data_IF_869679714250
#
_entry.id   IF_869679714250
#
_cell.length_a   1.000
_cell.length_b   1.000
_cell.length_c   1.000
_cell.angle_alpha   90.00
_cell.angle_beta   90.00
_cell.angle_gamma   90.00
#
_symmetry.space_group_name_H-M   'P 1'
#
loop_
_entity.id
_entity.type
_entity.pdbx_description
1 polymer ?
#
# COMPACT_ATOMS: atom_id res chain seq x y z
N UNK A 1 -16.57 29.59 36.43
CA UNK A 1 -15.47 28.92 36.43
C UNK A 1 -16.57 27.83 35.71
N UNK A 2 -16.94 27.66 34.16
CA UNK A 2 -17.64 26.78 34.04
C UNK A 2 -17.16 25.36 34.34
N UNK A 3 -17.57 24.48 34.93
CA UNK A 3 -16.86 22.98 34.89
C UNK A 3 -17.14 22.14 33.65
N UNK A 4 -15.80 22.12 32.85
CA UNK A 4 -15.32 21.22 31.31
C UNK A 4 -15.93 19.91 32.31
N UNK A 5 -17.24 19.82 31.27
CA UNK A 5 -17.84 18.24 31.47
C UNK A 5 -16.53 17.56 31.02
N UNK A 6 -15.88 16.70 32.09
CA UNK A 6 -14.54 15.97 31.44
C UNK A 6 -14.73 15.08 30.30
N UNK A 7 -13.92 15.02 29.18
CA UNK A 7 -14.50 14.71 27.75
C UNK A 7 -13.58 12.93 28.08
N UNK A 8 -14.26 12.28 28.10
CA UNK A 8 -14.09 10.87 28.40
C UNK A 8 -13.23 10.06 27.63
N UNK A 9 -12.30 8.78 27.82
CA UNK A 9 -11.81 7.71 26.38
C UNK A 9 -13.45 7.50 25.74
N UNK A 10 -14.20 7.05 26.34
CA UNK A 10 -15.50 6.43 25.70
C UNK A 10 -16.00 7.74 24.51
N UNK A 11 -15.98 8.80 24.85
CA UNK A 11 -16.93 10.46 24.26
C UNK A 11 -15.65 9.99 22.99
N UNK A 12 -14.41 10.56 22.86
CA UNK A 12 -13.14 10.23 21.85
C UNK A 12 -13.13 9.18 21.12
N UNK A 13 -13.71 8.17 21.60
CA UNK A 13 -13.78 6.49 20.68
C UNK A 13 -15.12 6.84 19.75
N UNK A 14 -16.48 7.20 20.63
CA UNK A 14 -17.45 7.26 19.92
C UNK A 14 -17.55 8.65 18.57
N UNK A 15 -16.79 9.64 19.02
CA UNK A 15 -16.76 10.84 17.96
C UNK A 15 -15.80 9.72 16.86
N UNK A 16 -14.94 9.76 17.27
CA UNK A 16 -13.63 9.11 16.10
C UNK A 16 -14.00 8.14 15.34
N UNK A 17 -14.91 7.08 16.38
CA UNK A 17 -15.59 5.59 15.51
C UNK A 17 -16.50 5.91 14.37
N UNK A 18 -17.19 7.16 14.45
CA UNK A 18 -18.90 7.66 13.62
C UNK A 18 -17.94 7.65 12.26
N UNK A 19 -16.74 8.36 12.05
CA UNK A 19 -16.42 9.19 11.07
C UNK A 19 -16.05 7.66 9.56
N UNK A 20 -16.66 8.05 8.95
CA UNK A 20 -16.67 7.27 7.59
C UNK A 20 -15.39 7.72 7.22
N UNK A 21 -13.90 6.40 6.84
CA UNK A 21 -12.74 7.16 6.36
C UNK A 21 -12.58 6.33 5.20
N UNK A 22 -13.59 5.47 4.29
CA UNK A 22 -13.20 4.75 3.22
C UNK A 22 -12.50 6.05 2.29
N UNK A 23 -13.25 6.94 1.81
CA UNK A 23 -12.82 8.09 1.00
C UNK A 23 -11.04 8.36 1.43
N UNK A 24 -10.67 8.09 2.28
CA UNK A 24 -9.35 8.63 2.81
C UNK A 24 -8.61 6.93 2.75
N UNK A 25 -8.73 5.98 2.87
CA UNK A 25 -7.94 4.78 3.15
C UNK A 25 -7.20 5.13 1.47
N UNK A 26 -6.37 4.46 1.48
CA UNK A 26 -5.01 4.06 0.56
C UNK A 26 -4.53 2.36 0.61
N UNK A 27 -4.52 2.30 -0.55
CA UNK A 27 -3.75 0.71 -1.12
C UNK A 27 -2.64 1.14 -1.42
N UNK A 28 -1.53 0.38 -1.03
CA UNK A 28 -0.22 0.00 -1.55
C UNK A 28 -0.16 -1.78 -1.20
N UNK A 29 -0.17 -2.52 -2.74
CA UNK A 29 0.12 -3.68 -2.37
C UNK A 29 -0.88 -4.31 -2.03
N UNK A 30 -0.94 -4.87 -0.87
CA UNK A 30 -1.95 -5.96 -0.42
C UNK A 30 -2.15 -5.28 1.34
N UNK A 31 -1.46 -3.93 1.42
CA UNK A 31 -1.39 -3.15 2.79
C UNK A 31 -2.59 -1.97 2.48
N UNK A 32 -3.49 -2.01 3.84
CA UNK A 32 -4.92 -0.51 3.69
C UNK A 32 -4.22 -0.23 4.66
N UNK A 33 -3.86 1.40 4.18
CA UNK A 33 -3.67 2.07 5.14
C UNK A 33 -4.55 3.46 5.07
N UNK A 34 -4.93 4.09 6.25
CA UNK A 34 -5.10 5.54 6.54
C UNK A 34 -4.16 6.29 5.92
N UNK A 35 -4.68 7.43 4.92
CA UNK A 35 -3.89 9.23 5.08
C UNK A 35 -3.80 9.23 6.42
N UNK A 36 -2.16 9.93 6.88
CA UNK A 36 -1.90 10.06 7.83
C UNK A 36 -2.22 11.91 7.96
N UNK A 37 -2.03 12.50 6.55
CA UNK A 37 -2.03 13.47 6.54
C UNK A 37 -3.93 13.78 6.86
N UNK A 38 -4.28 13.67 6.38
CA UNK A 38 -5.70 13.61 7.20
C UNK A 38 -6.53 12.83 7.89
N UNK A 39 -5.74 11.96 8.55
CA UNK A 39 -6.54 11.61 10.24
C UNK A 39 -5.66 13.11 10.67
N UNK A 40 -4.56 13.27 10.69
CA UNK A 40 -3.94 14.33 11.82
C UNK A 40 -5.00 15.44 11.43
N UNK A 41 -5.20 15.64 10.35
CA UNK A 41 -6.35 16.96 9.98
C UNK A 41 -7.76 17.08 10.54
N UNK A 42 -8.21 15.78 10.18
CA UNK A 42 -9.89 15.36 11.18
C UNK A 42 -9.34 15.09 12.47
N UNK A 43 -8.50 14.80 13.27
CA UNK A 43 -7.91 14.87 14.61
C UNK A 43 -8.46 16.68 15.15
N UNK A 44 -7.25 17.11 14.60
CA UNK A 44 -6.95 18.70 14.92
C UNK A 44 -8.69 18.97 14.88
N UNK A 45 -9.27 19.08 13.82
CA UNK A 45 -10.64 19.44 14.09
C UNK A 45 -11.50 18.95 14.77
N UNK A 46 -11.40 18.48 15.44
CA UNK A 46 -12.39 17.47 16.26
C UNK A 46 -11.77 17.73 17.34
N UNK A 47 -10.91 17.80 18.16
CA UNK A 47 -10.38 17.84 19.05
C UNK A 47 -9.11 18.45 18.80
N UNK A 48 -8.96 20.19 18.75
CA UNK A 48 -7.46 20.81 18.58
C UNK A 48 -6.86 20.62 19.76
N UNK A 49 -7.17 20.42 20.62
CA UNK A 49 -6.14 20.53 21.91
C UNK A 49 -5.37 18.99 22.27
N UNK A 50 -5.80 18.19 20.74
CA UNK A 50 -4.40 17.19 20.55
C UNK A 50 -3.03 17.74 20.58
N UNK A 51 -2.36 16.89 21.19
CA UNK A 51 -0.56 16.64 21.00
C UNK A 51 -0.36 15.29 21.10
N UNK A 52 1.43 15.64 19.96
CA UNK A 52 1.50 14.22 19.81
C UNK A 52 3.14 14.53 20.30
N UNK A 53 3.87 13.20 20.33
CA UNK A 53 5.13 13.11 20.17
C UNK A 53 6.07 11.80 19.76
N UNK A 54 6.96 12.06 19.22
CA UNK A 54 7.68 10.50 19.59
C UNK A 54 8.67 10.62 20.42
N UNK A 55 8.52 9.24 21.28
CA UNK A 55 9.63 8.70 21.96
C UNK A 55 11.33 8.57 21.20
N UNK A 56 11.99 8.08 22.11
CA UNK A 56 13.40 7.66 21.41
C UNK A 56 13.41 6.82 21.18
N UNK A 57 14.18 6.50 19.58
CA UNK A 57 13.97 5.03 19.38
C UNK A 57 14.81 4.32 19.70
N UNK A 58 14.02 2.84 19.86
CA UNK A 58 14.65 1.74 20.63
C UNK A 58 15.37 1.08 19.18
N UNK A 59 16.91 0.43 19.79
CA UNK A 59 17.46 -0.33 18.54
C UNK A 59 17.54 -1.28 19.81
N UNK A 60 17.45 -2.49 18.99
CA UNK A 60 17.61 -4.00 18.89
C UNK A 60 18.90 -4.40 18.60
N UNK A 61 19.45 -6.01 19.30
CA UNK A 61 21.01 -6.25 19.26
C UNK A 61 21.07 -6.59 17.53
N UNK A 62 20.44 -6.77 17.00
CA UNK A 62 20.16 -6.78 15.44
C UNK A 62 20.33 -5.84 14.65
N UNK A 63 20.30 -4.72 15.03
CA UNK A 63 20.46 -3.49 14.16
C UNK A 63 19.09 -3.23 14.24
N UNK A 64 17.81 -3.61 14.08
CA UNK A 64 16.26 -3.11 14.12
C UNK A 64 15.89 -2.84 15.25
N UNK A 65 15.05 -1.35 14.51
CA UNK A 65 14.65 -0.38 15.64
C UNK A 65 13.01 -0.52 15.85
N UNK A 66 12.78 0.09 16.46
CA UNK A 66 11.19 0.43 17.12
C UNK A 66 10.64 1.92 17.08
N UNK A 67 9.90 2.67 16.82
CA UNK A 67 9.85 3.80 16.60
C UNK A 67 8.04 3.88 17.82
N UNK A 68 8.20 5.00 18.10
CA UNK A 68 6.82 5.01 19.46
C UNK A 68 6.41 6.28 19.41
N UNK A 69 5.21 6.63 19.50
CA UNK A 69 4.61 7.51 19.50
C UNK A 69 3.56 7.36 20.63
N UNK A 70 3.61 8.74 21.57
CA UNK A 70 2.32 9.06 22.34
C UNK A 70 1.43 10.41 21.88
N UNK A 71 0.50 10.20 21.86
CA UNK A 71 -0.29 10.68 21.33
C UNK A 71 -1.72 11.17 22.84
N UNK A 72 -1.71 12.70 22.61
CA UNK A 72 -2.84 13.20 24.03
C UNK A 72 -3.80 13.72 23.41
N UNK A 73 -5.11 13.23 23.77
CA UNK A 73 -6.64 13.68 23.23
C UNK A 73 -7.52 13.71 24.37
N UNK A 74 -7.36 15.55 24.42
CA UNK A 74 -8.06 16.02 25.67
C UNK A 74 -7.58 15.30 27.21
N UNK A 75 -6.11 15.45 27.22
CA UNK A 75 -5.57 14.60 28.32
C UNK A 75 -5.90 13.10 28.31
N UNK A 76 -6.35 12.24 27.65
CA UNK A 76 -5.76 11.01 27.53
C UNK A 76 -4.91 10.24 26.95
N UNK A 77 -3.81 9.76 27.30
CA UNK A 77 -2.97 9.23 26.11
C UNK A 77 -3.40 8.02 25.59
N UNK A 78 -2.64 7.83 24.47
CA UNK A 78 -2.73 6.95 23.83
C UNK A 78 -1.21 6.59 22.84
N UNK A 79 -0.69 5.63 23.70
CA UNK A 79 0.88 4.51 23.40
C UNK A 79 0.50 3.94 22.34
N UNK A 80 1.70 4.02 20.93
CA UNK A 80 1.45 3.02 19.99
C UNK A 80 3.02 2.73 19.89
N UNK A 81 3.67 1.87 19.40
CA UNK A 81 4.80 1.50 19.01
C UNK A 81 4.82 0.51 17.88
N UNK A 82 5.57 0.51 17.14
CA UNK A 82 5.65 0.13 15.63
C UNK A 82 7.41 -0.40 15.24
N UNK A 83 7.38 -1.60 14.74
CA UNK A 83 8.84 -1.83 14.21
C UNK A 83 8.90 -1.05 13.06
N UNK A 84 10.25 -0.41 12.70
CA UNK A 84 10.61 -0.05 10.83
C UNK A 84 11.10 -1.60 10.40
N UNK A 85 10.12 -1.64 9.57
CA UNK A 85 9.91 -2.67 9.26
C UNK A 85 9.64 -2.34 7.05
N UNK A 86 9.53 -3.77 6.60
CA UNK A 86 9.50 -3.28 4.82
C UNK A 86 8.27 -4.01 4.21
N UNK A 87 7.54 -3.87 3.24
CA UNK A 87 6.84 -3.83 2.64
C UNK A 87 5.87 -5.56 2.94
N UNK A 88 7.02 -6.12 3.37
CA UNK A 88 7.06 -7.69 3.70
C UNK A 88 6.46 -8.14 5.03
N UNK A 89 6.84 -7.12 6.05
CA UNK A 89 6.69 -7.21 7.46
C UNK A 89 7.94 -7.31 8.44
N UNK A 90 8.79 -7.67 7.41
CA UNK A 90 9.97 -8.00 7.93
C UNK A 90 10.71 -6.81 8.31
N UNK A 91 11.02 -6.84 9.61
CA UNK A 91 12.65 -5.82 10.27
C UNK A 91 13.24 -5.44 9.81
N UNK A 92 14.02 -4.14 9.26
CA UNK A 92 14.79 -3.68 8.38
C UNK A 92 15.92 -3.21 9.92
N UNK A 93 17.14 -4.16 9.90
CA UNK A 93 18.33 -3.65 10.34
C UNK A 93 18.91 -2.42 9.84
N UNK A 94 19.84 -1.31 10.36
CA UNK A 94 20.22 -0.32 10.40
C UNK A 94 19.22 0.61 9.49
N UNK A 95 17.72 0.85 9.89
CA UNK A 95 16.87 1.62 8.71
C UNK A 95 17.50 2.89 9.11
N UNK A 96 17.18 3.58 7.06
CA UNK A 96 17.62 4.55 6.63
C UNK A 96 16.15 5.81 7.46
N UNK A 97 16.92 6.78 7.32
CA UNK A 97 15.71 7.67 8.41
C UNK A 97 14.66 7.77 7.77
N UNK A 98 15.08 7.46 5.84
CA UNK A 98 13.47 7.68 5.45
C UNK A 98 12.69 6.46 5.68
N UNK A 99 13.04 5.69 6.16
CA UNK A 99 12.24 3.99 6.36
C UNK A 99 12.03 4.45 8.23
N UNK A 100 12.85 4.97 9.07
CA UNK A 100 12.19 5.80 10.04
C UNK A 100 11.03 6.74 10.18
N UNK A 101 11.34 7.85 9.43
CA UNK A 101 9.88 8.57 9.10
C UNK A 101 8.86 7.93 8.98
N UNK A 102 9.05 6.97 7.48
CA UNK A 102 7.59 6.22 7.36
C UNK A 102 7.11 5.37 8.72
N UNK A 103 7.71 4.72 9.08
CA UNK A 103 7.28 3.85 10.82
C UNK A 103 6.79 4.80 11.13
N UNK A 104 7.54 6.06 11.93
CA UNK A 104 6.83 7.19 12.62
C UNK A 104 5.71 7.65 12.22
N UNK A 105 4.98 8.06 11.09
CA UNK A 105 3.96 8.53 10.73
C UNK A 105 2.66 7.29 10.42
N UNK A 106 3.48 6.03 10.26
CA UNK A 106 2.57 4.70 10.56
C UNK A 106 1.93 4.48 11.65
N UNK A 107 3.23 4.93 12.77
CA UNK A 107 3.13 4.56 14.22
C UNK A 107 1.58 5.51 14.34
N UNK A 108 1.85 6.79 14.29
CA UNK A 108 1.17 7.74 14.25
C UNK A 108 -0.57 8.01 13.95
N UNK A 109 -0.70 7.38 12.94
CA UNK A 109 -2.01 6.84 12.21
C UNK A 109 -2.63 5.52 13.38
N UNK A 110 -1.74 4.72 13.44
CA UNK A 110 -1.87 4.00 14.80
C UNK A 110 -2.17 4.31 15.69
N UNK A 111 -2.11 5.07 16.29
CA UNK A 111 -2.54 5.74 17.60
C UNK A 111 -3.78 6.73 17.06
N UNK A 112 -4.01 7.20 15.99
CA UNK A 112 -5.36 7.75 16.30
C UNK A 112 -6.60 6.74 15.74
N UNK A 113 -5.87 5.82 15.71
CA UNK A 113 -6.87 4.72 15.13
C UNK A 113 -7.37 3.82 16.80
N UNK A 114 -6.46 3.92 17.50
CA UNK A 114 -6.98 3.05 18.74
C UNK A 114 -7.58 4.13 19.60
N UNK A 115 -7.38 5.73 19.25
CA UNK A 115 -8.53 6.70 19.72
C UNK A 115 -9.92 5.89 19.02
N UNK A 116 -10.13 5.72 17.64
CA UNK A 116 -11.14 5.35 17.32
C UNK A 116 -11.07 5.31 15.46
N UNK A 117 -10.55 6.42 15.06
CA UNK A 117 -10.65 6.53 13.85
C UNK A 117 -9.94 6.12 12.70
N UNK A 118 -11.01 5.13 12.14
CA UNK A 118 -10.79 4.19 11.12
C UNK A 118 -10.14 3.00 11.73
N UNK A 119 -10.55 2.60 13.16
CA UNK A 119 -10.40 1.51 13.96
C UNK A 119 -10.25 0.21 12.97
N UNK A 120 -11.57 -0.09 12.03
CA UNK A 120 -11.36 -1.39 11.39
C UNK A 120 -10.37 -1.34 9.89
N UNK A 121 -9.78 -0.20 9.31
CA UNK A 121 -9.21 -0.02 8.53
C UNK A 121 -7.52 -1.14 8.88
N UNK A 122 -7.15 -1.43 9.98
CA UNK A 122 -6.54 -2.43 10.50
C UNK A 122 -6.64 -3.17 11.42
N UNK A 123 -8.00 -3.57 10.96
CA UNK A 123 -8.73 -5.21 11.57
C UNK A 123 -8.02 -6.31 10.41
N UNK A 124 -7.57 -7.20 10.90
CA UNK A 124 -6.32 -8.48 10.04
C UNK A 124 -5.31 -8.07 10.04
N UNK A 125 -4.30 -6.78 10.03
CA UNK A 125 -2.97 -6.62 9.40
C UNK A 125 -2.04 -7.65 10.18
N UNK A 126 -1.97 -7.90 11.38
CA UNK A 126 -1.12 -8.73 11.92
C UNK A 126 -2.08 -10.45 12.02
N UNK A 127 -2.65 -10.48 11.57
CA UNK A 127 -3.37 -11.94 11.10
C UNK A 127 -2.48 -12.60 10.34
N UNK A 128 -2.22 -14.18 10.74
CA UNK A 128 -1.25 -14.61 9.77
C UNK A 128 -2.43 -14.74 8.15
N UNK A 129 -1.73 -14.99 7.32
CA UNK A 129 -2.23 -15.12 5.64
C UNK A 129 -2.36 -16.55 5.73
N UNK A 130 -3.36 -16.92 6.18
CA UNK A 130 -4.10 -18.52 5.94
C UNK A 130 -4.99 -18.47 4.82
N UNK A 131 -4.82 -19.35 3.85
CA UNK A 131 -5.37 -19.45 2.88
C UNK A 131 -6.57 -19.65 3.09
N UNK A 132 -7.62 -19.62 3.89
CA UNK A 132 -9.34 -19.76 3.98
C UNK A 132 -9.32 -18.99 5.02
N UNK A 133 -8.78 -17.86 5.33
CA UNK A 133 -9.44 -17.00 6.58
C UNK A 133 -10.51 -15.67 5.44
N UNK A 134 -11.32 -15.77 4.83
CA UNK A 134 -12.46 -15.12 4.23
C UNK A 134 -13.13 -14.13 5.44
N UNK A 135 -12.55 -13.42 6.18
CA UNK A 135 -12.71 -12.40 7.02
C UNK A 135 -12.47 -11.24 5.56
N UNK A 136 -13.68 -10.77 5.38
CA UNK A 136 -14.19 -9.80 4.64
C UNK A 136 -14.50 -8.67 5.37
N UNK A 137 -13.71 -7.77 5.69
CA UNK A 137 -13.96 -6.17 6.12
C UNK A 137 -14.67 -5.88 4.90
N UNK A 138 -16.06 -5.41 5.06
CA UNK A 138 -17.11 -4.96 3.74
C UNK A 138 -16.05 -3.53 3.27
N UNK A 139 -15.13 -3.47 2.80
CA UNK A 139 -14.36 -2.23 1.98
C UNK A 139 -14.68 -3.13 0.50
N UNK A 140 -15.61 -2.46 -0.15
CA UNK A 140 -16.53 -2.80 -1.61
C UNK A 140 -14.75 -2.67 -2.61
N UNK A 141 -14.80 -4.19 -2.42
CA UNK A 141 -13.21 -4.56 -3.39
C UNK A 141 -13.64 -4.04 -4.96
N UNK A 142 -13.44 -3.17 -5.09
CA UNK A 142 -12.79 -2.72 -6.60
C UNK A 142 -11.42 -3.16 -6.56
N UNK A 143 -11.23 -4.45 -6.45
CA UNK A 143 -10.19 -4.61 -7.02
C UNK A 143 -10.70 -4.76 -8.65
N UNK A 144 -9.83 -4.07 -9.61
CA UNK A 144 -9.82 -4.58 -11.03
C UNK A 144 -9.90 -6.02 -11.32
N UNK A 145 -10.39 -6.86 -11.76
CA UNK A 145 -10.13 -8.12 -12.20
C UNK A 145 -8.42 -8.22 -12.38
N UNK A 146 -7.51 -9.35 -11.77
CA UNK A 146 -6.52 -9.24 -12.03
C UNK A 146 -6.90 -10.31 -13.52
N UNK A 147 -5.87 -9.77 -14.50
CA UNK A 147 -6.09 -9.81 -16.04
C UNK A 147 -5.81 -11.64 -15.83
N UNK A 148 -6.30 -11.90 -16.54
CA UNK A 148 -6.11 -13.88 -16.89
C UNK A 148 -5.17 -14.07 -17.76
N UNK A 149 -4.42 -14.39 -17.29
CA UNK A 149 -3.31 -14.59 -18.50
C UNK A 149 -2.90 -16.05 -19.13
N UNK A 150 -4.53 -16.68 -18.78
CA UNK A 150 -4.37 -18.37 -19.48
C UNK A 150 -4.99 -18.09 -21.01
N UNK A 151 -5.71 -16.80 -21.14
CA UNK A 151 -5.87 -16.94 -22.59
C UNK A 151 -5.24 -15.72 -23.63
N UNK A 152 -4.55 -15.27 -22.99
CA UNK A 152 -3.34 -13.73 -23.52
C UNK A 152 -3.27 -14.45 -25.24
N UNK A 153 -3.48 -13.41 -26.14
CA UNK A 153 -3.15 -13.68 -27.63
C UNK A 153 -2.22 -12.31 -27.95
N UNK A 154 -1.96 -12.40 -29.65
CA UNK A 154 -1.53 -11.05 -29.82
C UNK A 154 -1.87 -9.65 -29.78
N UNK A 155 -3.72 -9.76 -29.24
CA UNK A 155 -4.09 -8.52 -29.21
C UNK A 155 -4.20 -8.02 -27.68
N UNK A 156 -3.27 -8.55 -26.80
CA UNK A 156 -2.72 -8.45 -25.11
C UNK A 156 -2.25 -7.27 -25.23
N UNK A 157 -2.90 -6.26 -24.27
CA UNK A 157 -2.22 -4.67 -23.85
C UNK A 157 -1.29 -4.83 -22.93
N UNK A 158 0.39 -5.28 -23.02
CA UNK A 158 0.61 -5.16 -21.63
C UNK A 158 1.09 -3.55 -21.03
N UNK A 159 0.93 -2.62 -21.31
CA UNK A 159 0.83 -1.85 -21.01
C UNK A 159 0.10 -0.88 -21.11
N UNK A 160 -0.52 0.09 -19.24
CA UNK A 160 -1.51 0.29 -19.35
C UNK A 160 -1.24 2.66 -18.89
N UNK A 161 0.04 2.80 -19.12
CA UNK A 161 1.00 3.58 -18.94
C UNK A 161 1.92 4.17 -19.60
N UNK A 162 2.29 5.31 -20.50
CA UNK A 162 3.51 5.64 -20.69
C UNK A 162 3.12 5.56 -22.76
N UNK A 163 4.54 5.70 -23.25
CA UNK A 163 4.31 5.77 -24.62
C UNK A 163 3.77 4.76 -25.60
N UNK A 164 3.55 3.18 -25.01
CA UNK A 164 3.35 2.03 -25.46
C UNK A 164 2.03 1.79 -24.82
N UNK A 165 0.85 2.40 -24.02
CA UNK A 165 0.08 2.69 -23.24
C UNK A 165 -1.27 2.27 -24.23
N UNK A 166 -1.93 0.92 -24.16
CA UNK A 166 -2.96 0.45 -25.12
C UNK A 166 -3.15 0.11 -26.38
N UNK A 167 -1.47 -0.04 -26.52
CA UNK A 167 -0.73 -1.45 -28.16
C UNK A 167 -1.16 -2.71 -27.29
N UNK A 168 -1.38 -3.03 -28.77
CA UNK A 168 -1.05 -4.69 -28.49
C UNK A 168 0.35 -5.19 -28.62
N UNK A 169 0.26 -6.64 -28.50
CA UNK A 169 1.98 -7.07 -28.21
C UNK A 169 2.81 -7.44 -30.09
N UNK A 170 1.30 -7.46 -30.74
CA UNK A 170 1.76 -7.39 -32.08
C UNK A 170 2.13 -5.71 -32.59
N UNK A 171 1.85 -4.88 -32.24
CA UNK A 171 1.73 -3.54 -32.57
C UNK A 171 3.01 -2.79 -31.54
N UNK A 172 3.49 -3.58 -30.67
CA UNK A 172 5.02 -2.94 -30.22
C UNK A 172 6.31 -3.40 -30.95
N UNK A 173 6.75 -1.89 -30.80
CA UNK A 173 8.64 -2.58 -31.83
C UNK A 173 9.52 -3.16 -30.80
N UNK A 174 10.33 -4.28 -31.40
CA UNK A 174 11.09 -5.14 -31.18
C UNK A 174 12.18 -4.47 -29.95
N UNK A 175 12.00 -3.69 -29.61
CA UNK A 175 12.90 -2.77 -28.34
C UNK A 175 12.42 -3.32 -27.11
N UNK A 176 10.71 -3.30 -27.12
CA UNK A 176 9.93 -2.93 -26.24
C UNK A 176 9.67 -4.66 -26.15
N UNK A 177 9.20 -5.53 -27.12
CA UNK A 177 9.38 -6.88 -26.76
C UNK A 177 10.36 -7.27 -25.97
N UNK A 178 11.70 -7.29 -26.43
CA UNK A 178 12.71 -7.87 -25.99
C UNK A 178 12.70 -7.05 -24.15
N UNK A 179 12.21 -6.18 -24.26
CA UNK A 179 12.65 -5.45 -22.54
C UNK A 179 11.55 -6.41 -21.92
N UNK A 180 9.94 -6.54 -22.22
CA UNK A 180 8.88 -7.57 -21.50
C UNK A 180 9.44 -8.65 -21.66
N UNK A 181 10.01 -9.67 -22.66
CA UNK A 181 10.99 -11.10 -22.74
C UNK A 181 11.93 -11.38 -21.46
N UNK A 182 13.00 -10.23 -21.87
CA UNK A 182 14.18 -10.25 -20.72
C UNK A 182 14.35 -9.59 -19.24
N UNK A 183 13.60 -8.30 -19.08
CA UNK A 183 14.13 -7.55 -18.13
C UNK A 183 12.94 -7.68 -17.31
N UNK A 184 11.56 -7.31 -17.91
CA UNK A 184 10.31 -7.22 -17.17
C UNK A 184 9.97 -7.85 -15.88
N UNK A 185 9.25 -7.74 -14.96
CA UNK A 185 8.64 -8.21 -14.12
C UNK A 185 7.21 -8.87 -14.07
N UNK A 186 7.29 -8.83 -15.58
CA UNK A 186 5.60 -9.24 -16.23
C UNK A 186 5.51 -11.00 -15.75
N UNK A 187 4.50 -11.53 -15.98
CA UNK A 187 3.68 -13.12 -15.89
C UNK A 187 4.45 -13.59 -16.83
N UNK A 188 5.07 -14.69 -16.92
CA UNK A 188 5.90 -15.54 -17.59
C UNK A 188 4.83 -15.89 -18.67
N UNK A 189 3.75 -16.24 -18.44
CA UNK A 189 2.95 -16.32 -19.93
C UNK A 189 2.56 -14.47 -21.08
N UNK A 190 3.23 -13.51 -20.39
CA UNK A 190 3.58 -12.78 -21.17
C UNK A 190 4.63 -12.63 -21.64
N UNK A 191 5.65 -12.77 -20.97
CA UNK A 191 7.29 -12.98 -21.77
C UNK A 191 7.49 -13.90 -22.88
N UNK A 192 6.81 -15.14 -22.45
CA UNK A 192 6.54 -15.95 -23.37
C UNK A 192 5.91 -15.54 -24.94
N UNK A 193 4.17 -14.95 -24.64
CA UNK A 193 3.73 -14.21 -25.23
C UNK A 193 4.92 -12.73 -26.64
N UNK A 194 5.68 -12.24 -25.89
CA UNK A 194 6.47 -11.62 -26.47
C UNK A 194 7.48 -12.32 -27.48
N UNK A 195 8.50 -13.26 -26.82
CA UNK A 195 9.37 -13.69 -27.58
C UNK A 195 8.65 -14.67 -28.31
N UNK A 196 7.53 -15.33 -28.42
CA UNK A 196 6.86 -15.57 -29.96
C UNK A 196 6.30 -14.37 -30.91
N UNK A 197 6.02 -13.10 -30.20
CA UNK A 197 5.62 -12.09 -31.36
C UNK A 197 6.99 -11.61 -32.03
N UNK A 198 8.72 -11.92 -31.28
CA UNK A 198 9.66 -11.28 -31.69
C UNK A 198 9.71 -12.41 -32.72
N UNK A 199 10.12 -13.81 -32.58
CA UNK A 199 10.17 -14.59 -33.64
C UNK A 199 8.96 -14.88 -34.81
N UNK A 200 8.19 -14.54 -34.41
CA UNK A 200 7.32 -14.01 -36.18
C UNK A 200 7.25 -12.70 -36.55
N UNK A 201 8.05 -11.82 -36.29
CA UNK A 201 8.84 -10.58 -37.03
C UNK A 201 9.45 -11.18 -37.73
N UNK A 202 10.38 -11.69 -37.09
CA UNK A 202 12.05 -12.13 -37.63
C UNK A 202 11.92 -12.99 -38.98
N UNK A 203 10.81 -13.72 -39.28
CA UNK A 203 10.21 -14.95 -39.98
C UNK A 203 10.06 -13.93 -41.25
N UNK A 204 8.70 -12.93 -40.86
CA UNK A 204 8.05 -12.46 -41.79
C UNK A 204 9.24 -11.29 -42.70
N UNK A 205 10.24 -10.96 -41.80
CA UNK A 205 11.35 -9.98 -42.51
C UNK A 205 12.23 -11.08 -43.66
N UNK A 206 12.46 -12.06 -43.11
CA UNK A 206 13.15 -13.18 -44.39
C UNK A 206 12.51 -13.33 -45.36
N UNK A 207 10.81 -13.62 -45.46
CA UNK A 207 9.84 -14.05 -46.32
C UNK A 207 9.91 -12.56 -47.15
N UNK A 208 10.68 -11.28 -46.89
CA UNK A 208 10.19 -10.35 -47.71
C UNK A 208 11.30 -9.96 -48.54
N UNK A 209 12.60 -10.96 -48.34
CA UNK A 209 13.85 -10.39 -48.69
C UNK A 209 14.23 -11.60 -49.65
N UNK A 210 13.21 -12.38 -50.21
CA UNK A 210 13.95 -13.04 -51.22
C UNK A 210 13.98 -12.62 -52.44
N UNK A 211 15.02 -12.10 -53.13
CA UNK A 211 14.54 -11.77 -54.65
C UNK A 211 14.31 -12.68 -55.60
N UNK A 212 13.17 -12.30 -56.39
CA UNK A 212 12.72 -13.56 -57.62
C UNK A 212 13.82 -13.36 -58.61
#
# INVERSE_FOLDING_TARGET
>A
MAVNSEITREYIYKTLSAKDVNAHVEKKGNLTFLSWTWAVGYLMETFPNSTYYFKDDKVFADGSMEVSVILTIEGHEYLMWLPVMDYNHNAIPNPSATDINKARMRCLTKAIAMAGLGFSVYSGEDLPQTENDAYNPVIPDQKAPRPNYDDIDENFTPFKKGDNAGKKMSELGVSSLKWIAEESSMNQKVKDLAQSTIEQMDVNQESDALPF
#
